data_IF_356620900742
#
_entry.id   IF_356620900742
#
_cell.length_a   1.000
_cell.length_b   1.000
_cell.length_c   1.000
_cell.angle_alpha   90.00
_cell.angle_beta   90.00
_cell.angle_gamma   90.00
#
_symmetry.space_group_name_H-M   'P 1'
#
loop_
_entity.id
_entity.type
_entity.pdbx_description
1 polymer ?
#
# COMPACT_ATOMS: atom_id res chain seq x y z
N UNK A 1 0.30 19.38 -17.62
CA UNK A 1 0.19 20.41 -16.76
C UNK A 1 -0.56 20.01 -15.39
N UNK A 2 -1.78 19.07 -15.24
CA UNK A 2 -2.80 18.61 -14.23
C UNK A 2 -1.98 17.98 -13.46
N UNK A 3 -1.19 17.11 -13.61
CA UNK A 3 -0.14 16.25 -12.57
C UNK A 3 0.28 16.79 -11.77
N UNK A 4 1.00 18.35 -12.18
CA UNK A 4 1.48 18.86 -10.81
C UNK A 4 0.64 19.83 -9.90
N UNK A 5 -0.18 20.30 -10.37
CA UNK A 5 -1.49 20.60 -9.62
C UNK A 5 -2.24 20.25 -8.36
N UNK A 6 -2.64 18.48 -8.58
CA UNK A 6 -2.94 17.75 -7.60
C UNK A 6 -2.56 17.33 -6.62
N UNK A 7 -0.72 17.79 -6.91
CA UNK A 7 0.16 17.17 -6.03
C UNK A 7 0.27 18.45 -5.10
N UNK A 8 0.24 19.81 -4.94
CA UNK A 8 0.33 21.13 -4.61
C UNK A 8 -1.09 21.20 -3.51
N UNK A 9 -2.25 21.01 -4.11
CA UNK A 9 -3.76 20.66 -3.19
C UNK A 9 -3.59 19.62 -2.10
N UNK A 10 -3.02 18.62 -2.55
CA UNK A 10 -2.87 17.22 -1.22
C UNK A 10 -1.72 17.27 -0.45
N UNK A 11 -2.35 17.59 0.43
CA UNK A 11 -0.68 17.78 1.73
C UNK A 11 -0.42 16.26 2.19
N UNK A 12 -0.81 15.18 2.16
CA UNK A 12 -0.40 13.54 1.80
C UNK A 12 -0.82 12.73 0.94
N UNK A 13 0.24 11.77 1.12
CA UNK A 13 -0.29 10.65 -0.35
C UNK A 13 -1.51 10.15 0.18
N UNK A 14 -2.08 10.25 0.92
CA UNK A 14 -3.87 9.39 0.80
C UNK A 14 -4.68 10.54 0.90
N UNK A 15 -4.36 11.81 0.83
CA UNK A 15 -5.53 12.96 0.12
C UNK A 15 -5.25 12.73 -1.30
N UNK A 16 -3.71 12.76 -1.97
CA UNK A 16 -3.96 12.31 -3.09
C UNK A 16 -4.51 10.86 -3.96
N UNK A 17 -4.57 9.80 -3.08
CA UNK A 17 -5.23 8.43 -3.87
C UNK A 17 -7.00 8.83 -3.32
N UNK A 18 -6.99 9.86 -2.55
CA UNK A 18 -8.70 9.70 -2.58
C UNK A 18 -8.97 10.93 -3.72
N UNK A 19 -8.65 12.27 -3.78
CA UNK A 19 -8.80 12.62 -4.87
C UNK A 19 -8.91 12.34 -5.94
N UNK A 20 -7.66 11.50 -6.32
CA UNK A 20 -7.35 10.70 -7.60
C UNK A 20 -9.00 9.95 -7.91
N UNK A 21 -9.15 8.99 -6.74
CA UNK A 21 -10.53 8.29 -6.68
C UNK A 21 -11.59 9.25 -7.25
N UNK A 22 -11.95 10.03 -6.90
CA UNK A 22 -13.04 11.17 -7.14
C UNK A 22 -12.89 11.82 -8.86
N UNK A 23 -11.62 11.90 -9.18
CA UNK A 23 -11.55 12.42 -10.56
C UNK A 23 -11.14 11.51 -11.94
N UNK A 24 -10.77 10.45 -11.47
CA UNK A 24 -9.93 9.20 -12.23
C UNK A 24 -10.90 7.95 -12.25
N UNK A 25 -12.18 7.71 -11.25
CA UNK A 25 -12.80 7.02 -11.11
C UNK A 25 -12.45 5.15 -11.39
N UNK A 26 -13.24 4.96 -12.97
CA UNK A 26 -12.74 3.64 -13.08
C UNK A 26 -11.36 3.82 -14.26
N UNK A 27 -10.62 4.44 -14.23
CA UNK A 27 -9.53 4.70 -14.99
C UNK A 27 -8.35 3.94 -14.32
N UNK A 28 -7.59 3.32 -14.84
CA UNK A 28 -6.33 2.30 -14.39
C UNK A 28 -5.60 3.22 -13.32
N UNK A 29 -5.38 2.69 -12.29
CA UNK A 29 -4.34 3.40 -10.96
C UNK A 29 -3.29 2.50 -11.29
N UNK A 30 -2.92 0.95 -11.38
CA UNK A 30 -2.05 0.32 -11.04
C UNK A 30 -2.27 -0.90 -12.36
N UNK A 31 -1.05 -1.22 -12.79
CA UNK A 31 -1.11 -2.60 -13.75
C UNK A 31 0.32 -3.50 -13.15
N UNK A 32 0.22 -4.37 -12.14
CA UNK A 32 1.21 -5.36 -12.44
C UNK A 32 1.63 -6.21 -13.41
N UNK A 33 3.01 -6.32 -13.98
CA UNK A 33 3.49 -6.60 -15.03
C UNK A 33 4.50 -8.03 -14.27
N UNK A 34 3.65 -9.05 -14.71
CA UNK A 34 4.58 -10.25 -14.49
C UNK A 34 5.59 -10.39 -15.71
N UNK A 35 6.65 -11.20 -14.64
CA UNK A 35 8.15 -10.80 -15.00
C UNK A 35 8.52 -9.42 -15.36
N UNK A 36 8.10 -8.19 -15.18
CA UNK A 36 8.15 -6.84 -15.97
C UNK A 36 7.95 -6.78 -17.57
N UNK A 37 7.19 -7.80 -17.86
CA UNK A 37 6.88 -7.38 -19.43
C UNK A 37 4.96 -7.61 -19.49
N UNK A 38 4.52 -9.18 -19.06
CA UNK A 38 3.27 -9.34 -19.58
C UNK A 38 2.56 -8.43 -18.36
N UNK A 39 1.37 -7.67 -18.96
CA UNK A 39 0.45 -7.20 -18.49
C UNK A 39 -0.51 -8.39 -17.33
N UNK A 40 0.01 -8.04 -16.40
CA UNK A 40 -1.11 -8.97 -15.28
C UNK A 40 -2.45 -8.22 -14.27
N UNK A 41 -2.79 -8.44 -13.59
CA UNK A 41 -3.30 -7.97 -12.80
C UNK A 41 -3.45 -6.15 -12.59
N UNK A 42 -4.58 -5.52 -13.18
CA UNK A 42 -4.47 -4.26 -12.91
C UNK A 42 -6.01 -3.88 -11.81
N UNK A 43 -5.65 -2.56 -11.40
CA UNK A 43 -6.97 -1.62 -10.81
C UNK A 43 -6.71 -0.84 -11.16
N UNK A 44 -8.29 -0.51 -11.14
CA UNK A 44 -8.66 1.42 -10.97
C UNK A 44 -8.44 2.55 -9.86
N UNK A 45 -8.53 3.58 -10.15
CA UNK A 45 -8.76 4.09 -8.76
C UNK A 45 -9.51 3.99 -7.78
N UNK A 46 -10.50 3.74 -8.51
CA UNK A 46 -11.87 3.53 -7.71
C UNK A 46 -12.04 2.63 -6.94
N UNK A 47 -11.73 1.17 -7.68
CA UNK A 47 -11.66 -0.20 -6.79
C UNK A 47 -10.55 -0.35 -5.51
N UNK A 48 -9.45 0.51 -5.89
CA UNK A 48 -7.94 0.80 -5.11
C UNK A 48 -8.57 1.59 -4.22
N UNK A 49 -9.19 2.74 -4.21
CA UNK A 49 -9.79 3.57 -2.67
C UNK A 49 -10.70 2.71 -1.96
N UNK A 50 -12.05 1.72 -2.70
CA UNK A 50 -12.47 0.88 -1.97
C UNK A 50 -12.07 -0.33 -1.30
N UNK A 51 -10.52 -0.47 -1.71
CA UNK A 51 -10.12 -1.68 -1.27
C UNK A 51 -9.19 -1.18 0.05
N UNK A 52 -8.67 -0.24 -0.37
CA UNK A 52 -7.97 0.89 0.84
C UNK A 52 -8.60 1.00 1.91
N UNK A 53 -9.48 1.70 1.91
CA UNK A 53 -10.23 2.34 3.00
C UNK A 53 -11.28 0.89 3.56
N UNK A 54 -11.37 -0.17 3.14
CA UNK A 54 -12.13 -0.99 3.18
C UNK A 54 -11.20 -2.16 4.90
N UNK A 55 -9.69 -1.96 4.05
CA UNK A 55 -8.58 -2.87 4.83
C UNK A 55 -8.31 -1.80 6.36
N UNK A 56 -8.14 -0.26 6.10
CA UNK A 56 -8.04 0.26 6.84
C UNK A 56 -8.84 0.44 8.00
N UNK A 57 -10.07 0.51 7.46
CA UNK A 57 -11.16 0.23 8.15
C UNK A 57 -10.80 -0.95 9.23
N UNK A 58 -10.47 -1.73 8.72
CA UNK A 58 -10.06 -3.49 9.48
C UNK A 58 -9.32 -3.06 10.50
N UNK A 59 -8.08 -2.53 10.03
CA UNK A 59 -6.78 -2.35 11.00
C UNK A 59 -6.89 -1.19 12.00
N UNK A 60 -7.65 -0.13 11.74
CA UNK A 60 -7.92 0.60 12.62
C UNK A 60 -8.15 -0.12 14.13
N UNK A 61 -9.10 -1.13 14.01
CA UNK A 61 -10.14 -1.95 15.34
C UNK A 61 -9.11 -2.86 15.96
N UNK A 62 -7.98 -3.11 15.06
CA UNK A 62 -6.71 -4.04 15.69
C UNK A 62 -5.56 -3.42 16.37
N UNK A 63 -5.03 -2.20 15.68
CA UNK A 63 -4.28 -1.66 15.76
C UNK A 63 -4.41 0.10 16.48
N UNK A 64 -3.31 -0.18 17.39
CA UNK A 64 -3.27 1.44 18.31
C UNK A 64 -2.64 1.95 16.90
N UNK A 65 -3.15 3.61 16.82
CA UNK A 65 -2.22 4.39 15.84
C UNK A 65 -0.97 4.62 16.01
N UNK A 66 0.15 4.75 14.93
CA UNK A 66 1.52 4.95 14.98
C UNK A 66 2.15 3.56 15.04
N UNK A 67 1.18 2.35 15.27
CA UNK A 67 2.25 1.00 15.46
C UNK A 67 2.63 0.54 13.96
N UNK A 68 3.91 -0.13 14.54
CA UNK A 68 4.61 -0.53 12.69
C UNK A 68 3.78 -1.53 12.31
N UNK A 69 3.36 -2.34 11.45
CA UNK A 69 2.99 -3.17 10.54
C UNK A 69 3.86 -3.80 9.66
N UNK A 70 4.08 -4.97 9.66
CA UNK A 70 5.36 -5.51 8.70
C UNK A 70 3.98 -5.91 7.25
N UNK A 71 4.60 -5.71 6.34
CA UNK A 71 4.03 -5.84 5.18
C UNK A 71 4.70 -7.12 4.19
N UNK A 72 4.65 -8.11 4.55
CA UNK A 72 5.53 -9.72 3.73
C UNK A 72 4.25 -9.86 2.27
N UNK A 73 4.84 -9.02 1.57
CA UNK A 73 4.27 -9.37 0.26
C UNK A 73 4.85 -9.60 -1.13
N UNK A 74 4.83 -10.47 -1.85
CA UNK A 74 5.93 -10.26 -3.01
C UNK A 74 5.37 -9.14 -3.93
N UNK A 75 5.47 -8.77 -5.02
CA UNK A 75 5.21 -7.56 -5.85
C UNK A 75 3.98 -8.13 -6.39
N UNK A 76 2.96 -7.53 -5.93
CA UNK A 76 1.55 -7.34 -6.30
C UNK A 76 0.63 -6.27 -6.17
N UNK A 77 -1.16 -6.15 -6.94
CA UNK A 77 -1.93 -5.27 -6.51
C UNK A 77 -2.01 -5.20 -4.64
N UNK A 78 -2.10 -6.52 -4.44
CA UNK A 78 -2.44 -6.48 -2.73
C UNK A 78 -1.29 -5.71 -1.99
N UNK A 79 -0.17 -5.81 -2.36
CA UNK A 79 0.67 -5.04 -1.60
C UNK A 79 0.60 -3.37 -1.48
N UNK A 80 -0.33 -3.20 -2.85
CA UNK A 80 -0.26 -1.65 -3.11
C UNK A 80 -1.72 -1.37 -1.89
N UNK A 81 -2.53 -2.21 -2.07
CA UNK A 81 -3.87 -1.91 -1.39
C UNK A 81 -3.41 -1.93 0.19
N UNK A 82 -2.33 -2.84 0.99
CA UNK A 82 -1.87 -3.28 2.15
C UNK A 82 -0.96 -1.91 2.45
N UNK A 83 -0.25 -1.18 1.76
CA UNK A 83 0.56 -0.25 1.78
C UNK A 83 -0.93 0.66 1.98
N UNK A 84 -1.43 1.19 1.24
CA UNK A 84 -2.01 2.61 1.57
C UNK A 84 -2.82 2.21 2.91
N UNK A 85 -3.66 0.99 2.74
CA UNK A 85 -4.51 0.62 3.81
C UNK A 85 -3.73 1.00 5.50
N UNK A 86 -2.54 1.11 5.33
CA UNK A 86 -1.21 1.45 6.75
C UNK A 86 -1.39 2.71 6.90
N UNK A 87 -1.09 3.47 5.54
CA UNK A 87 -1.26 4.78 5.71
C UNK A 87 -2.45 5.53 6.27
N UNK A 88 -3.54 5.18 5.99
CA UNK A 88 -4.87 4.90 5.96
C UNK A 88 -5.59 5.47 7.73
N UNK A 89 -4.84 3.96 8.06
CA UNK A 89 -5.15 3.65 9.52
C UNK A 89 -4.23 4.52 10.23
N UNK A 90 -3.39 5.70 10.04
CA UNK A 90 -2.29 5.76 10.91
C UNK A 90 -1.73 4.94 11.31
N UNK A 91 -1.15 4.21 10.92
CA UNK A 91 -0.03 3.30 11.01
C UNK A 91 1.26 2.97 9.91
N UNK A 92 2.35 2.77 10.84
CA UNK A 92 4.09 2.63 9.93
C UNK A 92 4.32 1.60 9.26
N UNK A 93 3.51 1.44 7.97
CA UNK A 93 3.91 0.41 7.25
C UNK A 93 5.40 0.36 6.95
N UNK A 94 5.52 -1.20 7.11
CA UNK A 94 6.79 -1.81 6.91
C UNK A 94 6.88 -2.79 6.11
N UNK A 95 7.26 -2.52 4.69
CA UNK A 95 7.55 -3.29 3.21
C UNK A 95 8.41 -4.14 3.45
N UNK A 96 8.27 -5.49 3.31
CA UNK A 96 9.49 -6.42 2.88
C UNK A 96 9.12 -7.32 1.71
N UNK A 97 9.85 -7.75 1.14
CA UNK A 97 9.57 -9.21 0.36
C UNK A 97 10.13 -10.36 1.21
N UNK A 98 8.94 -11.19 0.75
CA UNK A 98 9.20 -12.32 1.31
C UNK A 98 10.57 -13.09 0.87
N UNK A 99 11.52 -13.67 2.04
CA UNK A 99 12.61 -14.17 1.42
C UNK A 99 12.70 -15.44 1.06
N UNK A 100 13.27 -15.61 -0.13
CA UNK A 100 13.58 -16.61 -1.50
C UNK A 100 14.09 -17.94 -0.68
N UNK A 101 14.45 -17.97 0.69
CA UNK A 101 14.89 -19.18 1.71
C UNK A 101 14.89 -18.77 2.81
N UNK A 102 15.07 -19.92 3.68
CA UNK A 102 15.26 -20.42 4.64
C UNK A 102 16.71 -19.41 5.52
N UNK A 103 17.35 -18.83 4.17
CA UNK A 103 18.86 -19.36 4.92
C UNK A 103 18.92 -17.45 4.85
N UNK A 104 17.92 -16.58 4.73
CA UNK A 104 17.09 -15.21 4.43
C UNK A 104 16.73 -14.93 5.76
N UNK A 105 16.36 -15.52 6.68
CA UNK A 105 15.34 -15.16 7.77
C UNK A 105 15.81 -14.23 8.71
N UNK A 106 17.13 -13.96 9.01
CA UNK A 106 17.83 -13.56 9.71
C UNK A 106 17.66 -11.84 9.72
N UNK A 107 17.56 -11.47 7.91
CA UNK A 107 17.45 -10.11 7.94
C UNK A 107 15.28 -10.03 8.71
N UNK A 108 15.00 -10.34 8.56
CA UNK A 108 13.58 -10.69 8.58
C UNK A 108 13.31 -10.48 9.58
N UNK A 109 13.84 -11.48 10.59
CA UNK A 109 14.28 -11.22 12.33
C UNK A 109 14.32 -10.19 13.06
N UNK A 110 15.71 -9.56 12.23
CA UNK A 110 16.16 -8.51 12.63
C UNK A 110 15.33 -7.20 12.37
N UNK A 111 14.88 -7.35 11.05
CA UNK A 111 14.10 -5.87 11.11
C UNK A 111 12.55 -6.30 11.89
N UNK A 112 11.72 -7.39 12.08
CA UNK A 112 10.55 -7.81 12.88
C UNK A 112 11.34 -6.97 14.48
N UNK A 113 12.07 -7.49 15.18
CA UNK A 113 12.59 -6.73 16.29
C UNK A 113 12.65 -5.36 16.58
N UNK A 114 13.12 -4.66 15.16
CA UNK A 114 13.22 -3.83 15.69
C UNK A 114 11.76 -2.85 15.12
N UNK A 115 10.94 -3.16 15.05
CA UNK A 115 9.22 -2.91 14.43
C UNK A 115 8.47 -3.07 15.72
N UNK A 116 9.39 -3.61 17.06
CA UNK A 116 8.31 -3.84 18.36
C UNK A 116 8.00 -2.79 19.02
N UNK A 117 6.68 -2.48 19.52
CA UNK A 117 6.07 -1.44 19.74
C UNK A 117 7.12 -0.77 20.58
#
# INVERSE_FOLDING_TARGET
MQMRQDFIESGNLIDLLLHRAEQLGGKTAFTFLDDGEEVGESISYLELRERVLMLAALLQRRFAPRERVLLLYPACIDYMVAFFACLCADLIAVPLFPPRSTKHSARLEAIARDCTP
#
